data_IF_147098020942
#
_entry.id   IF_147098020942
#
_cell.length_a   1.000
_cell.length_b   1.000
_cell.length_c   1.000
_cell.angle_alpha   90.00
_cell.angle_beta   90.00
_cell.angle_gamma   90.00
#
_symmetry.space_group_name_H-M   'P 1'
#
loop_
_entity.id
_entity.type
_entity.pdbx_description
1 polymer ?
#
# COMPACT_ATOMS: atom_id res chain seq x y z
N UNK A 1 -0.56 8.45 -8.09
CA UNK A 1 0.87 8.59 -8.92
C UNK A 1 0.25 8.30 -10.38
N UNK A 2 0.61 8.66 -11.20
CA UNK A 2 0.74 8.26 -12.36
C UNK A 2 1.68 7.42 -12.79
N UNK A 3 1.69 6.23 -13.47
CA UNK A 3 3.30 5.55 -13.87
C UNK A 3 3.35 5.25 -15.42
N UNK A 4 4.19 5.16 -16.10
CA UNK A 4 4.28 4.86 -17.10
C UNK A 4 4.32 3.29 -17.55
N UNK A 5 3.97 3.37 -18.71
CA UNK A 5 3.78 1.48 -19.08
C UNK A 5 5.49 0.69 -19.14
N UNK A 6 5.90 1.12 -19.17
CA UNK A 6 7.31 0.57 -18.98
C UNK A 6 7.69 0.43 -16.90
N UNK A 7 6.97 0.82 -15.83
CA UNK A 7 6.79 1.10 -15.01
C UNK A 7 5.55 0.12 -14.16
N UNK A 8 4.90 -1.07 -15.29
CA UNK A 8 4.27 -1.79 -14.97
C UNK A 8 4.31 -3.53 -15.14
N UNK A 9 5.89 -3.62 -15.33
CA UNK A 9 6.26 -5.05 -15.06
C UNK A 9 6.07 -5.47 -13.48
N UNK A 10 6.59 -6.39 -12.99
CA UNK A 10 6.27 -6.91 -11.38
C UNK A 10 7.23 -6.52 -10.43
N UNK A 11 8.58 -6.12 -11.00
CA UNK A 11 9.97 -5.68 -10.38
C UNK A 11 9.51 -4.20 -10.15
N UNK A 12 9.02 -3.84 -11.27
CA UNK A 12 8.84 -2.30 -11.16
C UNK A 12 7.72 -1.87 -10.08
N UNK A 13 6.78 -2.41 -10.21
CA UNK A 13 5.32 -2.51 -9.08
C UNK A 13 5.88 -2.84 -7.83
N UNK A 14 6.52 -4.21 -7.94
CA UNK A 14 7.15 -4.77 -6.41
C UNK A 14 8.17 -3.44 -6.07
N UNK A 15 8.66 -2.89 -6.34
CA UNK A 15 9.60 -1.73 -6.03
C UNK A 15 9.19 -0.60 -5.59
N UNK A 16 7.39 -0.06 -6.19
CA UNK A 16 7.01 0.92 -5.44
C UNK A 16 6.21 0.22 -4.17
N UNK A 17 6.05 -1.10 -3.93
CA UNK A 17 5.24 -1.20 -3.00
C UNK A 17 6.63 -1.18 -1.80
N UNK A 18 7.81 -1.78 -2.29
CA UNK A 18 8.80 -1.49 -1.04
C UNK A 18 9.18 -0.12 -0.96
N UNK A 19 9.31 1.16 -1.76
CA UNK A 19 8.91 2.37 -0.98
C UNK A 19 7.88 2.75 -0.19
N UNK A 20 6.45 2.48 -0.43
CA UNK A 20 5.45 2.39 0.26
C UNK A 20 5.52 1.86 1.84
N UNK A 21 5.88 0.46 1.90
CA UNK A 21 6.16 -0.40 3.20
C UNK A 21 7.53 0.54 4.06
N UNK A 22 8.23 1.28 2.79
CA UNK A 22 9.81 2.08 3.81
C UNK A 22 8.93 3.03 4.92
N UNK A 23 8.36 3.88 4.06
CA UNK A 23 7.83 4.87 4.67
C UNK A 23 6.70 4.50 5.36
N UNK A 24 5.87 3.34 5.34
CA UNK A 24 4.23 3.15 6.32
C UNK A 24 5.78 3.25 7.26
N UNK A 25 6.50 2.53 7.55
CA UNK A 25 7.33 2.03 8.90
C UNK A 25 8.23 3.06 9.31
N UNK A 26 8.96 4.23 8.78
CA UNK A 26 9.10 4.97 9.29
C UNK A 26 8.68 6.35 9.71
N UNK A 27 7.20 5.82 9.91
CA UNK A 27 6.16 6.65 10.07
C UNK A 27 5.85 8.30 9.37
N UNK A 28 5.97 8.27 8.33
CA UNK A 28 5.98 9.20 7.22
C UNK A 28 5.28 9.12 6.17
N UNK A 29 3.89 9.37 7.03
CA UNK A 29 2.76 9.07 6.27
C UNK A 29 2.46 10.53 5.30
N UNK A 30 3.26 11.60 5.52
CA UNK A 30 2.95 12.72 4.90
C UNK A 30 3.46 12.27 3.49
N UNK A 31 4.82 11.76 3.24
CA UNK A 31 5.42 11.38 2.38
C UNK A 31 4.82 10.25 1.42
N UNK A 32 4.43 9.05 2.36
CA UNK A 32 3.54 8.26 1.72
C UNK A 32 2.15 8.57 1.54
N UNK A 33 1.82 9.64 1.86
CA UNK A 33 0.37 10.09 1.28
C UNK A 33 0.71 10.90 0.00
N UNK A 34 1.77 11.87 -0.01
CA UNK A 34 2.16 12.47 -1.30
C UNK A 34 2.28 12.47 -2.55
N UNK A 35 2.88 10.75 -2.28
CA UNK A 35 3.55 10.11 -3.17
C UNK A 35 2.69 9.31 -3.48
N UNK A 36 1.26 8.47 -2.65
CA UNK A 36 0.75 7.54 -3.06
C UNK A 36 -1.08 7.90 -3.09
N UNK A 37 -1.25 8.87 -2.19
CA UNK A 37 -2.48 9.08 -1.77
C UNK A 37 -3.16 8.43 -0.99
N UNK A 38 -4.08 8.30 -0.43
CA UNK A 38 -4.99 7.24 0.19
C UNK A 38 -6.25 7.16 -0.38
N UNK A 39 -6.69 5.89 -1.36
CA UNK A 39 -8.03 5.58 -1.58
C UNK A 39 -9.40 5.77 -0.83
N UNK A 40 -8.59 5.22 0.57
CA UNK A 40 -9.89 5.14 1.38
C UNK A 40 -9.80 6.23 2.66
N UNK A 41 -8.93 7.52 2.12
CA UNK A 41 -9.25 8.88 3.10
C UNK A 41 -10.52 9.67 2.83
N UNK A 42 -11.22 9.44 2.15
CA UNK A 42 -13.00 10.30 1.51
C UNK A 42 -12.39 11.42 1.99
N UNK A 43 -12.91 12.47 2.65
CA UNK A 43 -12.73 13.37 3.52
C UNK A 43 -11.66 13.60 4.14
N UNK A 44 -11.19 12.79 4.78
CA UNK A 44 -9.99 13.09 5.45
C UNK A 44 -8.68 13.75 4.46
N UNK A 45 -7.84 14.20 5.38
CA UNK A 45 -6.40 14.12 5.21
C UNK A 45 -5.65 12.94 4.80
N UNK A 46 -5.11 12.87 3.84
CA UNK A 46 -4.73 11.47 3.63
C UNK A 46 -3.43 10.85 4.31
N UNK A 47 -3.07 11.94 4.97
CA UNK A 47 -1.73 11.22 6.17
C UNK A 47 -2.23 10.90 7.30
N UNK A 48 -3.34 11.71 7.63
CA UNK A 48 -4.17 11.56 8.92
C UNK A 48 -4.96 10.26 8.89
N UNK A 49 -5.47 9.75 8.08
CA UNK A 49 -6.74 9.06 7.34
C UNK A 49 -5.62 7.40 7.44
N UNK A 50 -4.27 7.66 6.62
CA UNK A 50 -2.91 6.28 6.59
C UNK A 50 -2.63 6.21 8.39
N UNK A 51 -2.31 7.19 9.16
CA UNK A 51 -1.78 6.83 10.02
C UNK A 51 -3.09 5.92 11.38
N UNK A 52 -4.37 6.85 11.19
CA UNK A 52 -5.52 6.64 11.79
C UNK A 52 -5.61 4.98 11.43
N UNK A 53 -5.68 4.37 9.95
CA UNK A 53 -6.02 2.70 10.08
C UNK A 53 -4.96 2.28 10.15
N UNK A 54 -3.50 2.73 10.49
CA UNK A 54 -2.57 1.64 10.64
C UNK A 54 -2.61 1.59 12.37
N UNK A 55 -2.88 3.24 12.96
CA UNK A 55 -3.12 2.89 15.14
C UNK A 55 -4.18 1.35 14.86
N UNK A 56 -5.73 1.77 14.15
CA UNK A 56 -6.61 0.47 14.19
C UNK A 56 -5.91 -0.90 13.83
N UNK A 57 -5.05 -1.42 13.26
CA UNK A 57 -4.89 -2.03 12.75
C UNK A 57 -4.12 -2.62 13.77
N UNK A 58 -2.86 -1.89 14.14
CA UNK A 58 -2.54 -2.35 15.01
C UNK A 58 -2.85 -2.90 16.38
N UNK A 59 -4.15 -1.86 17.23
CA UNK A 59 -5.17 -2.51 17.75
C UNK A 59 -5.79 -3.45 17.65
N UNK A 60 -6.02 -3.79 16.79
CA UNK A 60 -7.05 -4.82 16.43
C UNK A 60 -6.17 -6.19 16.45
N UNK A 61 -4.80 -6.24 16.23
CA UNK A 61 -3.90 -7.57 16.54
C UNK A 61 -3.07 -7.68 17.77
N UNK A 62 -3.71 -6.49 19.19
CA UNK A 62 -2.89 -5.90 20.02
C UNK A 62 -1.34 -5.97 20.11
N UNK A 63 -0.74 -5.16 19.22
CA UNK A 63 0.38 -4.66 18.56
C UNK A 63 0.08 -3.25 18.84
N UNK A 64 1.37 -2.73 19.34
CA UNK A 64 1.72 -1.49 19.46
C UNK A 64 2.50 -0.61 18.16
N UNK A 65 3.52 -1.32 17.54
CA UNK A 65 4.10 -0.91 16.17
C UNK A 65 4.24 -2.23 15.48
N UNK A 66 4.79 -1.00 14.38
CA UNK A 66 5.31 -2.24 12.90
C UNK A 66 7.16 -2.81 13.57
N UNK A 67 7.13 -4.23 12.94
CA UNK A 67 8.56 -4.70 12.89
C UNK A 67 9.15 -3.73 12.04
N UNK A 68 10.76 -3.92 11.61
CA UNK A 68 11.28 -4.42 10.41
C UNK A 68 10.62 -3.91 9.02
N UNK A 69 10.42 -3.06 7.80
CA UNK A 69 10.81 -3.25 6.59
C UNK A 69 10.90 -4.65 6.46
N UNK A 70 10.06 -6.08 5.47
CA UNK A 70 10.36 -7.15 5.17
C UNK A 70 11.34 -7.13 4.07
N UNK A 71 12.55 -8.05 4.59
CA UNK A 71 14.23 -8.57 3.53
C UNK A 71 12.75 -8.69 2.13
N UNK A 72 11.42 -9.47 2.19
CA UNK A 72 11.22 -10.19 0.96
C UNK A 72 10.11 -8.55 -0.22
N UNK A 73 10.12 -9.00 -0.95
CA UNK A 73 9.72 -8.05 -1.96
C UNK A 73 8.57 -8.16 -2.29
N UNK A 74 7.64 -7.18 -1.84
CA UNK A 74 5.97 -7.30 -1.92
C UNK A 74 5.41 -8.10 -3.63
N UNK A 75 3.94 -8.79 -3.05
CA UNK A 75 4.10 -9.54 -3.88
C UNK A 75 2.85 -8.74 -5.33
N UNK A 76 2.99 -8.89 -6.46
CA UNK A 76 2.14 -8.68 -7.60
C UNK A 76 1.61 -9.52 -8.00
N UNK A 77 0.10 -9.06 -8.13
CA UNK A 77 -0.71 -9.83 -9.23
C UNK A 77 -1.82 -8.59 -9.77
N UNK A 78 -1.99 -9.94 -11.09
CA UNK A 78 -2.77 -9.03 -12.14
C UNK A 78 -4.38 -9.41 -12.22
N UNK A 79 -5.00 -8.01 -12.73
CA UNK A 79 -6.25 -8.38 -12.47
C UNK A 79 -6.31 -8.81 -14.50
N UNK A 80 -7.82 -9.65 -14.58
CA UNK A 80 -8.48 -10.08 -16.11
C UNK A 80 -9.02 -8.61 -16.41
N UNK A 81 -8.89 -8.43 -17.71
CA UNK A 81 -9.56 -7.04 -18.10
C UNK A 81 -10.98 -7.50 -17.64
N UNK A 82 -11.34 -6.04 -16.81
CA UNK A 82 -12.74 -5.79 -16.35
C UNK A 82 -12.98 -4.21 -16.53
N UNK A 83 -14.21 -4.46 -15.76
CA UNK A 83 -15.27 -3.05 -16.11
C UNK A 83 -14.81 -1.89 -14.99
N UNK A 84 -14.00 -2.06 -14.17
CA UNK A 84 -13.40 -1.81 -12.65
C UNK A 84 -12.01 -0.82 -13.18
N UNK A 85 -11.26 -0.89 -14.00
CA UNK A 85 -10.49 -0.51 -14.53
C UNK A 85 -9.02 -0.88 -13.73
N UNK A 86 -9.28 -2.02 -12.80
CA UNK A 86 -8.15 -2.37 -12.19
C UNK A 86 -7.47 -3.42 -12.90
N UNK A 87 -6.06 -3.21 -12.74
CA UNK A 87 -5.01 -3.44 -13.78
C UNK A 87 -4.28 -4.65 -12.52
N UNK A 88 -3.35 -4.37 -11.74
CA UNK A 88 -3.18 -4.99 -10.86
C UNK A 88 -2.58 -4.36 -8.92
N UNK A 89 -2.38 -5.65 -8.30
CA UNK A 89 -2.42 -5.44 -7.28
C UNK A 89 -1.07 -5.43 -6.40
N UNK A 90 -0.74 -4.81 -5.32
CA UNK A 90 1.09 -4.86 -4.70
C UNK A 90 0.46 -5.40 -3.41
N UNK A 91 1.12 -6.29 -2.84
CA UNK A 91 0.46 -6.51 -1.49
C UNK A 91 2.26 -6.57 -0.38
N UNK A 92 1.82 -6.21 0.64
CA UNK A 92 2.92 -6.61 1.12
C UNK A 92 2.49 -6.83 2.81
N UNK A 93 2.93 -8.02 3.66
CA UNK A 93 2.46 -8.18 4.84
C UNK A 93 4.00 -8.11 5.45
N UNK A 94 3.41 -6.85 6.76
CA UNK A 94 4.31 -6.39 7.60
C UNK A 94 4.38 -6.82 8.54
N UNK A 95 5.15 -7.27 9.32
CA UNK A 95 5.57 -8.09 11.16
C UNK A 95 5.30 -6.71 11.90
N UNK A 96 4.59 -7.12 13.22
CA UNK A 96 4.38 -6.28 13.84
C UNK A 96 5.54 -6.81 15.37
N UNK A 97 5.28 -5.20 16.40
CA UNK A 97 5.88 -6.12 17.66
C UNK A 97 5.58 -7.19 18.76
N UNK A 98 4.30 -7.69 17.81
CA UNK A 98 3.43 -8.77 18.58
C UNK A 98 3.48 -9.83 17.34
N UNK A 99 2.73 -11.14 17.45
CA UNK A 99 1.91 -12.07 16.59
C UNK A 99 1.22 -11.23 15.40
N UNK A 100 0.92 -11.54 14.07
CA UNK A 100 0.33 -10.98 13.22
C UNK A 100 1.20 -10.07 12.05
N UNK A 101 0.77 -9.40 11.01
CA UNK A 101 0.92 -8.68 10.15
C UNK A 101 0.10 -7.46 9.81
N UNK A 102 0.07 -6.15 9.63
CA UNK A 102 -0.22 -5.44 8.50
C UNK A 102 0.03 -5.37 7.43
N UNK A 103 -0.91 -5.71 6.46
CA UNK A 103 -0.97 -5.52 5.02
C UNK A 103 -1.31 -4.34 4.47
N UNK A 104 -0.13 -4.23 3.92
CA UNK A 104 0.05 -2.69 2.69
C UNK A 104 -0.64 -3.05 1.72
N UNK A 105 -1.90 -2.49 0.79
CA UNK A 105 -1.98 -2.70 -0.76
C UNK A 105 -1.54 -1.48 -1.51
N UNK A 106 -1.06 -1.55 -2.62
CA UNK A 106 -1.09 -0.61 -3.49
C UNK A 106 -1.98 -0.92 -4.69
N UNK A 107 -2.68 0.18 -5.18
CA UNK A 107 -3.69 -0.68 -6.66
C UNK A 107 -3.41 0.00 -7.24
N UNK A 108 -3.01 -0.63 -8.75
CA UNK A 108 -2.95 0.13 -10.13
C UNK A 108 -3.98 -0.21 -10.80
N UNK A 109 -4.63 1.35 -11.47
CA UNK A 109 -5.71 1.37 -12.14
C UNK A 109 -5.50 1.89 -13.54
N UNK A 110 -6.45 1.71 -14.40
CA UNK A 110 -6.35 1.80 -16.18
C UNK A 110 -7.18 2.55 -16.44
N UNK A 111 -6.54 3.71 -17.20
CA UNK A 111 -7.62 4.23 -18.03
C UNK A 111 -6.79 4.61 -19.14
N UNK A 112 -7.50 4.22 -20.54
CA UNK A 112 -6.98 4.10 -21.45
C UNK A 112 -5.06 3.56 -21.67
N UNK A 113 -4.13 4.74 -22.22
CA UNK A 113 -2.95 4.34 -21.99
C UNK A 113 -2.48 5.01 -20.17
N UNK A 114 -3.13 5.44 -19.90
CA UNK A 114 -3.02 6.05 -18.21
C UNK A 114 -2.81 5.19 -17.16
N UNK A 115 -1.79 4.64 -16.66
CA UNK A 115 -2.10 3.90 -14.90
C UNK A 115 -1.71 4.50 -13.96
N UNK A 116 -1.79 4.65 -12.81
CA UNK A 116 -2.12 5.22 -11.64
C UNK A 116 -1.97 4.20 -10.81
N UNK A 117 -0.87 4.38 -10.16
CA UNK A 117 -0.85 3.90 -8.23
C UNK A 117 -1.47 4.66 -7.16
N UNK A 118 -2.04 4.05 -6.32
CA UNK A 118 -2.78 4.36 -5.32
C UNK A 118 -2.55 3.61 -4.15
N UNK A 119 -2.26 4.30 -2.74
CA UNK A 119 -2.39 3.20 -1.80
C UNK A 119 -4.04 2.89 -1.58
N UNK A 120 -4.45 1.47 -1.47
CA UNK A 120 -5.57 1.20 -1.64
C UNK A 120 -6.21 1.45 0.17
N UNK A 121 -5.28 0.17 0.78
CA UNK A 121 -5.41 -0.04 2.17
C UNK A 121 -4.54 -0.44 2.85
N UNK A 122 -4.63 -0.04 4.45
CA UNK A 122 -3.73 -0.84 5.53
C UNK A 122 -4.45 -1.39 6.29
N UNK A 123 -4.48 -2.83 6.52
CA UNK A 123 -5.47 -3.45 7.73
C UNK A 123 -4.64 -4.48 8.31
N UNK A 124 -5.17 -5.02 9.49
CA UNK A 124 -4.93 -6.48 10.51
C UNK A 124 -4.92 -7.42 9.29
N UNK A 125 -3.80 -8.33 9.60
CA UNK A 125 -3.91 -9.18 8.80
C UNK A 125 -3.71 -10.31 9.98
N UNK A 126 -4.55 -11.28 10.55
CA UNK A 126 -4.12 -12.14 11.84
C UNK A 126 -3.65 -13.64 10.74
#
# INVERSE_FOLDING_TARGET
MKIMDGQTDVSSLADLGSVAVRLLCSGDFTALATQFGYALAYDRDPAVAIREELALSLSDLGASTLGPPPDQLPSVSYFEPNDTRLFALVEQYIPTDRTGHVLLELIVSSQGADKHVVLEQISAAA
#
